data_IF_410184439583
#
_entry.id   IF_410184439583
#
_cell.length_a   1.000
_cell.length_b   1.000
_cell.length_c   1.000
_cell.angle_alpha   90.00
_cell.angle_beta   90.00
_cell.angle_gamma   90.00
#
_symmetry.space_group_name_H-M   'P 1'
#
loop_
_entity.id
_entity.type
_entity.pdbx_description
1 polymer ?
#
# COMPACT_ATOMS: atom_id res chain seq x y z
N UNK A 1 -11.16 -23.73 -1.11
CA UNK A 1 -10.46 -22.88 -1.69
C UNK A 1 -9.22 -22.39 -1.31
N UNK A 2 -8.13 -22.83 -1.96
CA UNK A 2 -6.87 -22.52 -1.22
C UNK A 2 -6.79 -21.53 -0.51
N UNK A 3 -6.24 -20.85 0.21
CA UNK A 3 -5.58 -19.67 0.91
C UNK A 3 -4.04 -19.78 0.54
N UNK A 4 -3.57 -18.65 -0.09
CA UNK A 4 -2.59 -18.67 -0.68
C UNK A 4 -2.34 -17.25 -0.33
N UNK A 5 -0.92 -17.06 0.55
CA UNK A 5 -0.40 -16.52 1.62
C UNK A 5 1.28 -15.95 1.19
N UNK A 6 1.91 -14.75 0.63
CA UNK A 6 3.14 -15.07 0.57
C UNK A 6 3.41 -13.55 1.16
N UNK A 7 4.96 -14.17 1.71
CA UNK A 7 5.59 -12.47 2.55
C UNK A 7 6.46 -12.23 1.79
N UNK A 8 6.36 -10.62 1.17
CA UNK A 8 7.08 -10.02 0.69
C UNK A 8 8.17 -8.89 1.50
N UNK A 9 9.37 -8.94 1.40
CA UNK A 9 10.30 -7.69 1.86
C UNK A 9 11.09 -7.13 0.82
N UNK A 10 11.15 -5.30 1.30
CA UNK A 10 11.61 -4.77 0.57
C UNK A 10 12.24 -3.55 1.36
N UNK A 11 13.35 -2.74 0.68
CA UNK A 11 13.56 -2.15 1.25
C UNK A 11 13.00 -0.54 1.01
N UNK A 12 12.50 0.55 2.05
CA UNK A 12 12.07 1.27 2.15
C UNK A 12 12.86 2.58 2.66
N UNK A 13 13.11 3.04 1.06
CA UNK A 13 13.96 4.46 1.72
C UNK A 13 13.36 5.86 2.31
N UNK A 14 14.02 6.39 3.74
CA UNK A 14 12.89 7.00 4.72
C UNK A 14 13.54 8.46 4.19
N UNK A 15 12.76 9.54 3.87
CA UNK A 15 13.30 10.63 3.51
C UNK A 15 12.87 11.74 4.65
N UNK A 16 13.18 12.91 5.22
CA UNK A 16 12.63 14.02 5.89
C UNK A 16 11.87 14.88 4.57
N UNK A 17 10.31 15.36 5.16
CA UNK A 17 10.08 16.32 4.72
C UNK A 17 10.09 17.59 5.56
N UNK A 18 9.01 18.73 5.08
CA UNK A 18 8.82 19.66 5.67
C UNK A 18 8.07 19.74 7.09
N UNK A 19 6.62 18.20 7.03
CA UNK A 19 6.08 18.42 7.94
C UNK A 19 6.15 16.94 8.27
N UNK A 20 6.77 16.10 7.74
CA UNK A 20 7.23 14.22 8.57
C UNK A 20 8.15 13.97 7.88
N UNK A 21 7.78 12.51 7.29
CA UNK A 21 8.95 12.09 6.70
C UNK A 21 8.08 11.10 5.13
N UNK A 22 8.70 11.21 4.19
CA UNK A 22 7.81 10.47 2.62
C UNK A 22 9.17 8.91 3.30
N UNK A 23 8.30 7.91 2.28
CA UNK A 23 8.69 6.78 2.23
C UNK A 23 8.64 6.27 0.43
N UNK A 24 9.99 6.09 0.34
CA UNK A 24 10.29 5.49 -1.38
C UNK A 24 10.31 3.84 -1.33
N UNK A 25 9.80 3.51 -2.37
CA UNK A 25 10.63 1.76 -2.68
C UNK A 25 11.36 1.61 -3.94
N UNK A 26 12.41 1.40 -3.57
CA UNK A 26 13.34 1.67 -4.77
C UNK A 26 12.96 0.97 -6.31
N UNK A 27 12.73 -0.46 -5.55
CA UNK A 27 11.98 -1.94 -6.52
C UNK A 27 10.63 -1.10 -6.86
N UNK A 28 9.63 -0.76 -6.54
CA UNK A 28 8.39 -0.03 -6.92
C UNK A 28 8.72 0.96 -7.37
N UNK A 29 8.51 2.03 -8.32
CA UNK A 29 8.75 3.27 -8.84
C UNK A 29 7.16 3.45 -8.61
N UNK A 30 6.90 4.88 -8.23
CA UNK A 30 5.24 5.18 -7.89
C UNK A 30 5.09 4.96 -6.69
N UNK A 31 5.58 3.81 -5.92
CA UNK A 31 4.81 3.36 -4.49
C UNK A 31 5.29 3.98 -3.86
N UNK A 32 4.95 5.52 -2.98
CA UNK A 32 5.45 5.87 -2.45
C UNK A 32 4.08 6.58 -1.33
N UNK A 33 4.95 6.91 -0.01
CA UNK A 33 3.79 7.43 1.21
C UNK A 33 4.78 8.13 2.08
N UNK A 34 3.22 9.01 3.12
CA UNK A 34 4.15 10.00 3.95
C UNK A 34 3.45 9.98 5.37
N UNK A 35 4.02 10.19 6.25
CA UNK A 35 3.53 10.18 7.52
C UNK A 35 4.36 11.42 8.33
N UNK A 36 3.64 11.71 9.21
CA UNK A 36 4.01 12.81 10.38
C UNK A 36 5.18 12.66 11.51
N UNK A 37 5.09 11.23 11.55
CA UNK A 37 6.52 10.67 12.39
C UNK A 37 6.57 9.57 11.80
N UNK A 38 7.93 8.95 12.23
CA UNK A 38 8.75 7.50 11.36
C UNK A 38 7.65 6.77 11.58
N UNK A 39 7.08 6.24 12.69
CA UNK A 39 6.41 5.23 13.06
C UNK A 39 5.12 5.22 12.17
N UNK A 40 4.06 6.26 11.86
CA UNK A 40 2.93 6.36 10.86
C UNK A 40 3.54 6.59 9.74
N UNK A 41 4.92 6.94 9.06
CA UNK A 41 5.00 6.60 7.73
C UNK A 41 5.71 5.15 7.66
N UNK A 42 5.96 4.41 7.83
CA UNK A 42 6.00 3.38 8.24
C UNK A 42 4.90 2.22 7.91
N UNK A 43 4.24 2.69 8.80
CA UNK A 43 2.84 2.31 8.95
C UNK A 43 2.11 2.21 7.63
N UNK A 44 2.42 3.44 6.71
CA UNK A 44 1.45 3.90 5.93
C UNK A 44 2.05 3.51 4.99
N UNK A 45 3.38 3.55 5.21
CA UNK A 45 4.44 2.71 3.51
C UNK A 45 4.01 1.38 3.36
N UNK A 46 4.26 0.82 4.73
CA UNK A 46 3.39 -1.07 4.43
C UNK A 46 1.95 -1.24 3.82
N UNK A 47 1.17 -0.33 4.10
CA UNK A 47 0.18 -0.26 3.49
C UNK A 47 -0.14 0.42 2.13
N UNK A 48 0.86 0.97 1.23
CA UNK A 48 1.36 1.09 0.34
C UNK A 48 1.93 -0.02 -0.16
N UNK A 49 2.52 -0.24 0.05
CA UNK A 49 3.59 -1.65 -0.33
C UNK A 49 2.74 -2.80 -0.76
N UNK A 50 1.56 -2.89 0.02
CA UNK A 50 1.06 -4.26 0.52
C UNK A 50 0.17 -3.93 -0.89
N UNK A 51 -0.25 -2.91 -0.61
CA UNK A 51 -1.71 -2.48 -2.15
C UNK A 51 -1.31 -2.66 -3.21
N UNK A 52 0.43 -2.05 -3.67
CA UNK A 52 0.47 -1.77 -4.55
C UNK A 52 1.16 -3.15 -5.33
N UNK A 53 1.89 -4.06 -3.98
CA UNK A 53 1.71 -5.67 -4.94
C UNK A 53 0.38 -6.05 -5.07
N UNK A 54 -0.19 -6.49 -4.12
CA UNK A 54 -1.75 -6.74 -4.62
C UNK A 54 -2.05 -6.12 -6.19
N UNK A 55 -2.32 -5.23 -6.21
CA UNK A 55 -2.20 -4.54 -7.68
C UNK A 55 -1.80 -4.95 -8.70
N UNK A 56 -0.81 -5.44 -8.32
CA UNK A 56 0.71 -5.82 -9.82
C UNK A 56 0.13 -7.35 -9.89
N UNK A 57 -0.48 -7.95 -8.65
CA UNK A 57 -0.87 -9.55 -8.82
C UNK A 57 -2.36 -9.71 -9.26
N UNK A 58 -3.09 -8.83 -9.03
CA UNK A 58 -4.15 -9.02 -10.38
C UNK A 58 -4.21 -8.68 -11.47
N UNK A 59 -3.24 -7.23 -11.80
CA UNK A 59 -2.86 -7.33 -13.93
C UNK A 59 -1.70 -8.24 -13.92
N UNK A 60 -1.69 -9.12 -13.19
CA UNK A 60 -0.94 -10.70 -13.59
C UNK A 60 0.64 -10.07 -13.72
N UNK A 61 1.10 -8.32 -13.61
CA UNK A 61 2.58 -7.91 -13.71
C UNK A 61 3.39 -8.85 -12.73
N UNK A 62 4.62 -9.04 -13.30
CA UNK A 62 5.45 -9.32 -12.76
C UNK A 62 6.17 -8.87 -11.44
N UNK A 63 6.22 -9.07 -10.19
CA UNK A 63 6.69 -9.02 -8.76
C UNK A 63 8.54 -9.20 -8.75
N UNK A 64 9.01 -7.72 -8.98
CA UNK A 64 10.44 -7.78 -8.96
C UNK A 64 11.23 -8.39 -8.17
N UNK A 65 11.85 -8.88 -8.18
CA UNK A 65 13.10 -9.69 -6.87
C UNK A 65 13.62 -8.42 -6.48
N UNK A 66 13.79 -8.47 -4.99
CA UNK A 66 14.07 -7.28 -3.79
C UNK A 66 15.44 -7.11 -4.24
N UNK A 67 16.43 -5.62 -4.81
CA UNK A 67 17.62 -5.31 -4.79
C UNK A 67 18.30 -5.80 -3.57
N UNK A 68 19.30 -5.81 -3.61
CA UNK A 68 20.10 -6.01 -2.62
C UNK A 68 20.68 -4.27 -1.92
N UNK A 69 21.33 -3.87 -0.48
CA UNK A 69 21.26 -2.68 -0.30
C UNK A 69 22.21 -2.20 -0.73
N UNK A 70 23.48 -2.83 -0.64
CA UNK A 70 24.64 -2.30 -1.67
C UNK A 70 24.27 -1.71 -3.45
N UNK A 71 23.34 -2.51 -3.95
CA UNK A 71 23.00 -1.68 -4.90
C UNK A 71 21.74 -0.37 -4.82
N UNK A 72 21.24 -0.31 -4.38
CA UNK A 72 19.93 0.95 -3.73
C UNK A 72 21.25 2.45 -3.15
N UNK A 73 22.16 1.81 -2.17
CA UNK A 73 23.13 2.46 -1.50
C UNK A 73 23.81 3.11 -3.11
N UNK A 74 24.35 2.31 -4.19
CA UNK A 74 25.30 2.67 -5.30
C UNK A 74 24.43 3.58 -5.60
N UNK A 75 23.19 3.75 -6.28
CA UNK A 75 22.04 3.81 -7.38
C UNK A 75 21.79 5.27 -6.24
N UNK A 76 21.70 5.39 -5.36
CA UNK A 76 21.00 6.90 -4.44
C UNK A 76 22.28 8.20 -4.48
N UNK A 77 22.20 8.53 -5.73
CA UNK A 77 23.16 9.58 -5.96
C UNK A 77 23.02 10.87 -5.79
N UNK A 78 21.73 11.15 -4.75
CA UNK A 78 21.61 12.70 -4.30
C UNK A 78 21.42 12.60 -2.62
N UNK A 79 22.21 11.11 -2.33
CA UNK A 79 22.03 10.99 -0.90
C UNK A 79 21.29 11.59 0.45
N UNK A 80 20.15 11.25 0.46
CA UNK A 80 19.07 12.58 0.82
C UNK A 80 18.69 11.34 1.82
N UNK A 81 18.77 10.05 2.17
CA UNK A 81 17.90 9.04 2.45
C UNK A 81 18.45 8.89 4.08
N UNK A 82 17.38 9.01 4.88
CA UNK A 82 17.41 9.37 6.41
C UNK A 82 17.93 8.27 6.96
N UNK A 83 17.01 6.99 6.80
CA UNK A 83 17.32 6.13 7.26
C UNK A 83 16.40 4.85 5.74
N UNK A 84 17.45 3.40 6.02
CA UNK A 84 16.63 2.42 5.07
C UNK A 84 16.48 1.59 5.92
N UNK A 85 14.77 0.48 5.64
CA UNK A 85 14.69 -0.09 6.57
C UNK A 85 13.99 -1.36 5.73
N UNK A 86 13.99 -2.26 6.19
CA UNK A 86 13.34 -3.30 5.73
C UNK A 86 11.21 -3.25 5.81
N UNK A 87 11.05 -4.04 4.89
CA UNK A 87 9.39 -3.50 4.90
C UNK A 87 9.20 -4.76 4.52
N UNK A 88 8.64 -5.74 5.68
CA UNK A 88 7.61 -7.15 5.24
C UNK A 88 5.96 -6.94 5.21
N UNK A 89 5.32 -7.43 4.06
CA UNK A 89 4.52 -7.02 3.66
C UNK A 89 3.65 -8.77 3.65
N UNK A 90 2.66 -9.22 4.25
CA UNK A 90 1.86 -10.34 4.23
C UNK A 90 0.78 -10.31 2.73
N UNK A 91 0.40 -10.86 1.48
CA UNK A 91 -0.08 -10.49 0.38
C UNK A 91 -1.31 -11.67 0.95
N UNK A 92 -2.38 -11.96 1.00
CA UNK A 92 -3.31 -12.65 0.86
C UNK A 92 -4.10 -12.83 0.06
N UNK A 93 -4.40 -14.00 -1.34
CA UNK A 93 -4.62 -14.15 -2.27
C UNK A 93 -5.68 -14.93 -1.85
N UNK A 94 -7.28 -14.53 -3.02
CA UNK A 94 -8.26 -15.81 -3.17
C UNK A 94 -8.57 -15.62 -1.47
N UNK A 95 -8.77 -15.13 -0.57
CA UNK A 95 -9.41 -14.91 0.91
C UNK A 95 -10.15 -13.23 0.58
N UNK A 96 -11.80 -13.91 0.54
CA UNK A 96 -12.62 -12.96 1.02
C UNK A 96 -13.20 -13.16 2.80
N UNK A 97 -13.15 -12.54 3.53
CA UNK A 97 -13.82 -12.99 4.44
C UNK A 97 -14.80 -12.14 4.64
N UNK A 98 -15.88 -12.64 5.51
CA UNK A 98 -17.08 -12.10 5.46
C UNK A 98 -17.13 -11.23 6.74
N UNK A 99 -17.05 -10.14 6.88
CA UNK A 99 -17.79 -8.88 7.78
C UNK A 99 -18.90 -8.11 8.01
N UNK A 100 -19.34 -7.95 8.96
CA UNK A 100 -20.66 -7.22 9.26
C UNK A 100 -20.32 -5.79 9.95
N UNK A 101 -20.71 -4.70 9.32
CA UNK A 101 -20.77 -3.26 9.27
C UNK A 101 -21.91 -2.72 9.41
N UNK A 102 -22.09 -1.73 10.31
CA UNK A 102 -23.21 -0.64 10.60
C UNK A 102 -23.28 0.69 9.48
N UNK A 103 -24.22 0.77 8.59
CA UNK A 103 -23.61 2.31 8.03
C UNK A 103 -25.01 2.77 8.27
N UNK A 104 -25.45 3.67 7.78
CA UNK A 104 -26.39 4.78 7.96
C UNK A 104 -27.08 4.62 6.74
N UNK A 105 -29.09 4.25 6.91
CA UNK A 105 -29.88 3.77 5.90
C UNK A 105 -29.77 4.37 5.15
N UNK A 106 -29.57 5.82 4.90
CA UNK A 106 -29.33 7.03 4.20
C UNK A 106 -28.30 6.36 2.44
N UNK A 107 -27.23 6.16 3.69
CA UNK A 107 -25.61 5.78 2.96
C UNK A 107 -26.44 4.15 2.22
N UNK A 108 -27.01 3.57 2.78
CA UNK A 108 -27.28 2.32 1.69
C UNK A 108 -28.08 2.41 0.91
N UNK A 109 -29.02 3.40 0.88
CA UNK A 109 -29.73 3.46 -0.27
C UNK A 109 -29.51 4.00 -1.24
N UNK A 110 -27.97 5.19 -1.12
CA UNK A 110 -27.32 5.46 -1.85
C UNK A 110 -26.79 4.84 -2.72
N UNK A 111 -26.15 3.70 -1.75
CA UNK A 111 -25.27 2.35 -2.74
C UNK A 111 -26.34 1.98 -3.57
N UNK A 112 -27.43 1.31 -3.46
CA UNK A 112 -27.97 0.84 -3.91
C UNK A 112 -29.08 0.96 -5.11
N UNK A 113 -28.84 2.94 -5.42
CA UNK A 113 -28.54 3.59 -6.30
C UNK A 113 -28.14 3.28 -7.47
N UNK A 114 -26.74 3.06 -7.17
CA UNK A 114 -25.21 3.18 -7.74
C UNK A 114 -24.27 1.89 -8.16
N UNK A 115 -25.24 0.99 -7.41
CA UNK A 115 -24.56 -0.54 -7.08
C UNK A 115 -25.79 -1.04 -7.17
N UNK A 116 -25.99 -2.88 -7.82
CA UNK A 116 -26.76 -3.83 -7.02
C UNK A 116 -25.49 -5.08 -6.39
N UNK A 117 -24.40 -4.60 -6.10
CA UNK A 117 -23.56 -5.13 -5.50
C UNK A 117 -23.07 -4.60 -4.45
N UNK A 118 -23.29 -4.19 -3.29
CA UNK A 118 -22.99 -3.72 -2.05
C UNK A 118 -21.55 -4.16 -1.89
N UNK A 119 -21.23 -5.13 -2.22
CA UNK A 119 -19.77 -5.89 -1.01
C UNK A 119 -18.58 -5.15 -2.03
N UNK A 120 -18.67 -5.24 -3.68
CA UNK A 120 -18.53 -4.86 -4.67
C UNK A 120 -17.68 -3.13 -4.47
N UNK A 121 -19.07 -2.54 -4.38
CA UNK A 121 -18.82 -1.26 -4.21
C UNK A 121 -18.21 -0.89 -2.96
N UNK A 122 -18.71 -1.49 -1.61
CA UNK A 122 -17.55 -0.99 -0.47
C UNK A 122 -15.79 -1.33 -0.76
N UNK A 123 -15.80 -2.77 -1.55
CA UNK A 123 -14.88 -2.89 -1.79
C UNK A 123 -13.75 -1.87 -2.84
N UNK A 124 -14.54 -1.82 -3.77
CA UNK A 124 -13.86 -0.52 -4.62
C UNK A 124 -13.90 0.99 -3.74
N UNK A 125 -14.69 1.22 -2.78
CA UNK A 125 -14.56 2.58 -2.55
C UNK A 125 -13.69 2.65 -1.17
N UNK A 126 -13.46 1.51 -0.38
CA UNK A 126 -12.19 1.08 0.59
C UNK A 126 -10.74 1.59 -0.29
N UNK A 127 -10.89 0.80 -0.99
CA UNK A 127 -9.36 0.38 -1.65
C UNK A 127 -9.46 2.24 -2.24
N UNK A 128 -10.33 2.69 -2.98
CA UNK A 128 -9.81 4.20 -3.59
C UNK A 128 -9.60 4.92 -2.05
N UNK A 129 -10.35 4.99 -1.17
CA UNK A 129 -10.04 6.19 0.17
C UNK A 129 -8.88 5.86 0.50
N UNK A 130 -7.66 4.29 0.66
CA UNK A 130 -6.78 3.88 1.45
C UNK A 130 -5.68 4.93 0.27
N UNK A 131 -5.96 4.72 -1.48
CA UNK A 131 -5.14 4.95 -2.26
C UNK A 131 -5.14 6.11 -2.19
N UNK A 132 -5.86 7.26 -1.92
CA UNK A 132 -6.30 8.68 -1.85
C UNK A 132 -5.29 8.94 -0.58
N UNK A 133 -5.48 8.51 0.44
CA UNK A 133 -4.82 9.12 1.74
C UNK A 133 -3.85 8.52 2.30
N UNK A 134 -3.45 7.60 1.95
CA UNK A 134 -2.05 6.43 2.22
C UNK A 134 -1.10 6.43 1.05
N UNK A 135 -1.50 6.86 0.21
CA UNK A 135 -0.73 6.34 -0.92
C UNK A 135 -0.12 7.65 -2.23
N UNK A 136 -1.00 8.10 -2.04
CA UNK A 136 -0.66 9.89 -2.83
C UNK A 136 0.05 10.69 -1.85
N UNK A 137 1.44 10.69 -2.44
CA UNK A 137 1.96 12.15 -1.46
C UNK A 137 1.63 13.68 -2.31
N UNK A 138 1.35 14.05 -1.85
CA UNK A 138 1.35 15.77 -2.62
C UNK A 138 2.13 16.90 -2.13
#
# INVERSE_FOLDING_TARGET
MKKSSRIYAYIGDLLKSKTGYNILFYDFPGCVSAGKTLEETIKNGKIALQMHIEGMIEDNEKIPKPSTLEKIIKEDEDNETEIRILIEVNVITENKKRIDITLDENLINMMDVVSNNRSELISLATREYIKNNYMNIK
#
